data_IF_827241996662
#
_entry.id   IF_827241996662
#
_cell.length_a   1.000
_cell.length_b   1.000
_cell.length_c   1.000
_cell.angle_alpha   90.00
_cell.angle_beta   90.00
_cell.angle_gamma   90.00
#
_symmetry.space_group_name_H-M   'P 1'
#
loop_
_entity.id
_entity.type
_entity.pdbx_description
1 polymer ?
#
# COMPACT_ATOMS: atom_id res chain seq x y z
N UNK A 1 -16.24 4.13 4.50
CA UNK A 1 -16.35 4.81 5.99
C UNK A 1 -15.00 4.70 6.37
N UNK A 2 -14.82 5.91 6.25
CA UNK A 2 -12.45 5.82 6.82
C UNK A 2 -13.07 5.79 8.18
N UNK A 3 -11.49 4.92 7.91
CA UNK A 3 -11.57 4.12 9.62
C UNK A 3 -11.03 4.98 10.29
N UNK A 4 -12.20 4.89 11.77
CA UNK A 4 -12.32 5.74 12.95
C UNK A 4 -11.16 6.06 13.51
N UNK A 5 -9.97 5.54 13.56
CA UNK A 5 -8.64 6.01 13.63
C UNK A 5 -7.46 7.19 12.83
N UNK A 6 -8.15 7.41 11.62
CA UNK A 6 -7.75 8.76 10.72
C UNK A 6 -8.70 9.90 11.46
N UNK A 7 -9.65 9.98 11.90
CA UNK A 7 -10.44 11.09 12.38
C UNK A 7 -9.40 11.61 13.61
N UNK A 8 -8.89 10.62 14.33
CA UNK A 8 -8.10 10.67 15.75
C UNK A 8 -7.06 11.63 15.71
N UNK A 9 -6.56 11.45 14.34
CA UNK A 9 -5.12 12.66 14.41
C UNK A 9 -5.23 13.84 13.41
N UNK A 10 -6.23 13.53 12.53
CA UNK A 10 -6.71 14.33 11.67
C UNK A 10 -6.80 15.91 12.21
N UNK A 11 -7.55 15.76 13.41
CA UNK A 11 -8.42 17.10 14.23
C UNK A 11 -7.50 17.31 14.81
N UNK A 12 -6.45 16.68 15.55
CA UNK A 12 -5.36 17.24 16.10
C UNK A 12 -4.08 18.04 15.87
N UNK A 13 -3.74 16.97 14.55
CA UNK A 13 -2.95 18.34 12.99
C UNK A 13 -3.23 19.48 13.19
N UNK A 14 -4.71 19.74 12.48
CA UNK A 14 -5.46 20.37 12.04
C UNK A 14 -5.45 21.91 13.65
N UNK A 15 -5.48 21.13 14.69
CA UNK A 15 -5.77 22.01 15.69
C UNK A 15 -4.60 22.84 15.55
N UNK A 16 -3.15 22.35 15.77
CA UNK A 16 -2.23 22.18 16.08
C UNK A 16 -1.70 23.43 14.54
N UNK A 17 -1.76 23.30 13.69
CA UNK A 17 -1.63 24.13 12.41
C UNK A 17 -2.40 25.78 12.70
N UNK A 18 -3.91 25.70 13.51
CA UNK A 18 -4.41 26.66 13.90
C UNK A 18 -4.08 27.76 14.85
N UNK A 19 -3.47 26.29 15.54
CA UNK A 19 -2.54 27.43 17.16
C UNK A 19 -0.86 27.95 16.28
N UNK A 20 -0.72 27.31 15.26
CA UNK A 20 0.84 27.63 15.07
C UNK A 20 0.54 28.93 14.14
N UNK A 21 -0.63 29.37 13.04
CA UNK A 21 -0.76 30.06 12.49
C UNK A 21 -0.99 31.30 12.66
N UNK A 22 -2.10 31.40 13.93
CA UNK A 22 -2.70 32.45 15.18
C UNK A 22 -1.33 32.95 15.73
N UNK A 23 -0.78 32.17 16.47
CA UNK A 23 0.77 32.72 16.79
C UNK A 23 1.39 33.30 15.85
N UNK A 24 1.69 32.83 14.65
CA UNK A 24 2.66 33.47 13.78
C UNK A 24 2.38 34.74 13.29
N UNK A 25 0.62 34.79 12.99
CA UNK A 25 -0.43 36.39 12.82
C UNK A 25 -0.07 37.48 14.09
N UNK A 26 0.26 36.79 15.08
CA UNK A 26 0.35 37.57 15.86
C UNK A 26 1.85 38.02 16.42
N UNK A 27 3.11 37.19 16.30
CA UNK A 27 4.38 37.50 16.09
C UNK A 27 4.25 38.90 15.14
N UNK A 28 4.01 38.87 13.92
CA UNK A 28 3.82 39.03 12.73
C UNK A 28 3.22 40.91 13.06
N UNK A 29 2.31 40.90 14.13
CA UNK A 29 2.02 42.30 14.49
C UNK A 29 3.07 43.13 15.25
N UNK A 30 4.15 41.94 15.75
CA UNK A 30 5.21 43.19 16.71
C UNK A 30 6.33 43.17 15.93
N UNK A 31 6.23 43.39 14.72
CA UNK A 31 7.87 43.54 14.46
C UNK A 31 8.70 42.61 14.21
N UNK A 32 8.58 41.86 14.97
CA UNK A 32 9.38 40.23 14.87
C UNK A 32 9.80 39.33 13.59
N UNK A 33 10.10 40.15 12.58
CA UNK A 33 10.40 39.11 11.04
C UNK A 33 11.48 37.75 11.35
N UNK A 34 12.14 37.51 11.76
CA UNK A 34 12.67 36.51 12.35
C UNK A 34 12.13 35.47 13.21
N UNK A 35 11.24 36.20 14.08
CA UNK A 35 10.21 34.98 14.92
C UNK A 35 9.31 34.78 14.40
N UNK A 36 8.68 35.59 12.76
CA UNK A 36 7.65 34.62 12.40
C UNK A 36 8.29 33.93 11.33
N UNK A 37 9.25 34.23 10.66
CA UNK A 37 9.58 33.15 9.58
C UNK A 37 10.37 31.99 10.93
N UNK A 38 11.08 32.08 11.72
CA UNK A 38 11.27 30.72 12.04
C UNK A 38 9.77 30.30 12.91
N UNK A 39 9.01 30.76 13.20
CA UNK A 39 7.19 30.06 13.31
C UNK A 39 6.54 29.47 12.48
N UNK A 40 6.84 29.98 11.21
CA UNK A 40 6.04 29.75 9.62
C UNK A 40 7.32 28.21 9.32
N UNK A 41 8.46 28.66 9.31
CA UNK A 41 9.38 27.31 9.40
C UNK A 41 8.75 26.18 10.46
N UNK A 42 9.03 26.28 11.25
CA UNK A 42 8.56 25.43 12.50
C UNK A 42 7.25 24.47 12.24
N UNK A 43 6.00 25.69 11.73
CA UNK A 43 4.45 24.92 11.58
C UNK A 43 5.08 24.30 9.68
N UNK A 44 5.41 24.35 9.03
CA UNK A 44 6.03 24.03 8.02
C UNK A 44 6.59 22.36 8.18
N UNK A 45 7.55 22.45 9.20
CA UNK A 45 8.58 21.18 9.33
C UNK A 45 7.32 20.19 10.34
N UNK A 46 6.88 20.72 11.08
CA UNK A 46 5.62 19.77 11.59
C UNK A 46 4.50 19.27 10.69
N UNK A 47 3.77 19.87 9.72
CA UNK A 47 3.41 19.47 9.32
C UNK A 47 3.61 18.36 7.94
N UNK A 48 4.94 18.64 7.53
CA UNK A 48 6.18 17.68 6.66
C UNK A 48 5.88 16.61 7.52
N UNK A 49 6.36 16.99 9.13
CA UNK A 49 6.71 15.29 9.63
C UNK A 49 5.19 14.77 10.17
N UNK A 50 4.04 15.71 10.42
CA UNK A 50 2.41 15.10 10.39
C UNK A 50 2.41 14.22 8.43
N UNK A 51 2.53 14.78 7.87
CA UNK A 51 2.33 14.33 6.68
C UNK A 51 3.45 12.90 6.24
N UNK A 52 4.85 13.13 6.44
CA UNK A 52 5.45 12.12 6.54
C UNK A 52 5.05 10.88 7.47
N UNK A 53 4.91 10.80 8.66
CA UNK A 53 4.76 9.91 9.86
C UNK A 53 2.94 9.37 9.12
N UNK A 54 2.11 10.10 8.35
CA UNK A 54 0.53 9.59 7.84
C UNK A 54 0.84 8.59 6.56
N UNK A 55 1.69 9.42 5.95
CA UNK A 55 2.13 8.63 4.53
C UNK A 55 2.78 7.25 4.79
N UNK A 56 3.46 6.99 6.32
CA UNK A 56 4.66 5.89 6.56
C UNK A 56 3.37 5.29 7.11
N UNK A 57 2.45 5.52 8.13
CA UNK A 57 1.56 4.98 8.66
C UNK A 57 0.26 4.32 8.01
N UNK A 58 -0.04 5.04 6.97
CA UNK A 58 -1.20 4.45 5.76
C UNK A 58 -0.06 3.16 4.93
N UNK A 59 0.94 3.68 4.47
CA UNK A 59 2.09 3.20 3.34
C UNK A 59 2.72 1.74 4.20
N UNK A 60 3.32 1.95 5.20
CA UNK A 60 4.11 1.00 5.85
C UNK A 60 5.53 1.21 4.99
N UNK A 61 5.95 2.32 4.86
CA UNK A 61 7.64 2.74 3.91
C UNK A 61 8.53 2.06 5.22
N UNK A 62 9.07 2.63 6.39
CA UNK A 62 9.29 2.27 7.13
C UNK A 62 8.84 1.46 8.86
N UNK A 63 9.44 0.33 9.00
CA UNK A 63 9.00 -0.47 10.06
C UNK A 63 9.37 -0.17 11.79
N UNK A 64 10.84 0.59 11.75
CA UNK A 64 11.17 0.97 12.65
C UNK A 64 12.27 2.15 12.08
N UNK A 65 12.56 3.02 13.04
CA UNK A 65 13.27 4.21 13.14
C UNK A 65 14.50 3.85 12.35
N UNK A 66 15.49 2.49 12.58
CA UNK A 66 16.47 2.20 11.48
C UNK A 66 16.08 2.03 10.41
N UNK A 67 15.02 1.65 10.03
CA UNK A 67 14.77 1.73 8.50
C UNK A 67 14.41 3.09 8.11
N UNK A 68 13.67 3.91 9.09
CA UNK A 68 13.86 5.21 8.49
C UNK A 68 14.81 6.20 8.27
N UNK A 69 15.54 6.08 8.91
CA UNK A 69 16.95 6.61 8.87
C UNK A 69 17.60 5.82 7.47
N UNK A 70 17.93 5.15 7.50
CA UNK A 70 18.28 4.20 5.61
C UNK A 70 17.70 4.88 5.27
N UNK A 71 16.37 4.80 4.57
CA UNK A 71 15.26 5.43 4.00
C UNK A 71 15.68 7.26 3.61
N UNK A 72 15.98 8.00 4.80
CA UNK A 72 16.17 9.53 4.66
C UNK A 72 17.19 9.26 4.00
N UNK A 73 18.57 8.61 5.25
CA UNK A 73 19.75 9.05 4.32
C UNK A 73 19.99 9.08 2.73
N UNK A 74 19.29 8.33 2.07
CA UNK A 74 19.15 8.46 0.93
C UNK A 74 20.08 7.01 0.08
N UNK A 75 20.29 5.81 1.12
CA UNK A 75 20.60 4.18 0.72
C UNK A 75 20.22 3.40 -0.11
N UNK A 76 19.16 4.10 -0.88
CA UNK A 76 18.53 3.17 -1.76
C UNK A 76 19.17 2.70 -3.01
N UNK A 77 20.60 1.93 -2.98
CA UNK A 77 21.17 1.77 -3.63
C UNK A 77 22.79 1.73 -3.75
N UNK A 78 23.51 1.57 -2.25
CA UNK A 78 25.06 0.73 -2.69
C UNK A 78 25.15 0.07 -1.44
N UNK A 79 26.59 -1.02 -2.07
CA UNK A 79 26.85 -1.89 -1.25
C UNK A 79 27.60 -1.89 0.13
N UNK A 80 27.55 -2.40 1.42
CA UNK A 80 28.47 -3.24 1.98
C UNK A 80 29.05 -1.42 3.47
N UNK A 81 29.63 -1.95 4.03
CA UNK A 81 30.21 -3.10 5.20
C UNK A 81 29.49 -3.47 6.07
N UNK A 82 29.42 -4.25 7.14
CA UNK A 82 29.18 -4.59 8.05
C UNK A 82 29.44 -4.26 9.54
N UNK A 83 28.64 -3.96 10.20
CA UNK A 83 29.44 -3.58 11.51
C UNK A 83 28.08 -3.95 12.22
N UNK A 84 28.83 -4.63 13.84
CA UNK A 84 28.39 -5.49 14.50
C UNK A 84 27.93 -5.02 16.00
N UNK A 85 26.70 -6.01 16.32
CA UNK A 85 25.76 -5.81 17.15
C UNK A 85 26.70 -5.04 18.46
N UNK A 86 25.89 -4.21 19.28
CA UNK A 86 26.13 -3.49 20.58
C UNK A 86 25.06 -3.66 20.69
N UNK A 87 25.15 -4.24 22.35
CA UNK A 87 23.38 -4.45 22.91
C UNK A 87 23.67 -3.34 24.41
N UNK A 88 21.98 -3.07 24.46
CA UNK A 88 21.14 -2.63 25.63
C UNK A 88 21.63 -1.48 26.70
N UNK A 89 20.60 -0.79 27.35
CA UNK A 89 19.53 -1.05 27.58
C UNK A 89 18.20 -0.70 28.17
N UNK A 90 17.56 -1.48 28.73
CA UNK A 90 16.01 -1.17 29.12
C UNK A 90 14.96 -0.49 29.14
N UNK A 91 14.11 -0.69 28.90
CA UNK A 91 12.51 -0.26 29.54
C UNK A 91 11.95 -1.32 29.73
N UNK A 92 11.14 -1.60 30.80
CA UNK A 92 10.97 -3.31 31.22
C UNK A 92 9.11 -2.81 31.07
N UNK A 93 8.88 -3.52 30.58
CA UNK A 93 7.65 -3.92 31.03
C UNK A 93 7.20 -5.72 30.36
N UNK A 94 7.11 -6.54 31.53
CA UNK A 94 7.32 -7.87 31.61
C UNK A 94 6.06 -8.34 30.76
N UNK A 95 6.34 -9.24 29.51
CA UNK A 95 5.96 -10.39 29.83
C UNK A 95 7.19 -11.39 28.87
N UNK A 96 7.24 -12.36 29.85
CA UNK A 96 8.51 -13.47 29.78
C UNK A 96 8.37 -14.04 28.49
N UNK A 97 9.48 -13.87 27.79
CA UNK A 97 9.85 -14.64 26.17
C UNK A 97 10.82 -15.17 26.73
N UNK A 98 10.77 -16.61 27.41
CA UNK A 98 12.23 -17.28 27.29
C UNK A 98 12.18 -18.35 25.78
N UNK A 99 14.22 -18.07 25.82
CA UNK A 99 14.74 -18.18 24.87
C UNK A 99 14.96 -20.11 24.50
N UNK A 100 15.29 -20.16 23.51
CA UNK A 100 15.93 -21.70 22.98
C UNK A 100 14.68 -22.69 22.23
N UNK A 101 14.65 -22.25 21.41
CA UNK A 101 14.80 -23.65 20.34
C UNK A 101 12.87 -24.79 20.76
N UNK A 102 11.77 -23.85 20.21
CA UNK A 102 10.55 -24.44 20.55
C UNK A 102 9.39 -23.48 19.37
N UNK A 103 8.58 -24.72 18.78
CA UNK A 103 7.90 -23.98 17.80
C UNK A 103 6.71 -23.08 18.70
N UNK A 104 6.30 -22.13 18.77
CA UNK A 104 4.97 -21.20 19.11
C UNK A 104 4.12 -22.76 19.04
N UNK A 105 3.97 -22.77 20.52
CA UNK A 105 2.96 -24.07 21.39
C UNK A 105 1.93 -24.19 20.89
N UNK A 106 0.95 -25.11 19.85
CA UNK A 106 -0.04 -25.11 19.64
C UNK A 106 -1.18 -24.84 20.59
N UNK A 107 -0.95 -24.93 21.87
CA UNK A 107 -1.86 -24.44 23.08
C UNK A 107 -2.00 -23.31 22.96
N UNK A 108 -1.61 -22.39 22.34
CA UNK A 108 -2.13 -20.77 22.62
C UNK A 108 -3.11 -20.68 20.68
N UNK A 109 -3.30 -21.54 20.10
CA UNK A 109 -4.39 -21.62 19.28
C UNK A 109 -5.85 -21.71 19.88
N UNK A 110 -5.71 -20.80 20.83
CA UNK A 110 -6.90 -20.78 22.03
C UNK A 110 -8.06 -21.68 21.62
N UNK A 111 -8.34 -21.81 22.97
CA UNK A 111 -9.53 -23.33 23.24
C UNK A 111 -10.88 -22.50 23.11
N UNK A 112 -11.23 -21.80 21.70
CA UNK A 112 -12.20 -20.84 21.92
C UNK A 112 -13.32 -21.03 20.88
N UNK A 113 -14.52 -20.80 21.02
CA UNK A 113 -15.54 -21.43 20.13
C UNK A 113 -15.63 -19.94 19.07
N UNK A 114 -14.40 -18.83 18.95
CA UNK A 114 -14.79 -18.60 18.17
C UNK A 114 -14.01 -18.10 17.07
N UNK A 115 -13.99 -17.17 15.94
CA UNK A 115 -12.44 -17.11 14.89
C UNK A 115 -11.30 -16.59 15.58
N UNK A 116 -10.36 -17.22 14.80
CA UNK A 116 -8.88 -16.75 15.30
C UNK A 116 -8.31 -15.58 14.54
N UNK A 117 -7.77 -14.75 15.01
CA UNK A 117 -6.72 -14.12 14.43
C UNK A 117 -5.40 -13.70 14.99
N UNK A 118 -4.81 -14.54 14.24
CA UNK A 118 -3.43 -14.60 15.52
C UNK A 118 -2.00 -14.14 14.64
N UNK A 119 -1.54 -13.52 15.15
CA UNK A 119 -0.03 -13.23 14.35
C UNK A 119 1.35 -13.92 15.07
N UNK A 120 1.65 -15.03 14.81
CA UNK A 120 2.92 -16.01 14.93
C UNK A 120 4.27 -15.48 14.28
N UNK A 121 5.06 -15.30 14.94
CA UNK A 121 6.15 -14.91 14.45
C UNK A 121 7.24 -16.59 14.45
N UNK A 122 7.90 -16.83 13.55
CA UNK A 122 9.02 -18.56 13.29
C UNK A 122 9.97 -17.95 12.61
N UNK A 123 11.47 -18.84 12.83
CA UNK A 123 11.91 -18.71 11.75
C UNK A 123 11.91 -20.00 11.01
N UNK A 124 11.81 -19.63 9.57
CA UNK A 124 12.11 -21.38 8.78
C UNK A 124 13.29 -21.92 8.45
N UNK A 125 13.17 -23.08 8.69
CA UNK A 125 14.00 -24.29 8.82
C UNK A 125 14.69 -24.16 7.21
N UNK A 126 13.92 -23.68 6.19
CA UNK A 126 14.64 -24.10 4.25
C UNK A 126 14.83 -22.61 4.63
N UNK A 127 14.02 -21.67 4.67
CA UNK A 127 14.85 -20.27 4.08
C UNK A 127 15.98 -19.53 5.20
N UNK A 128 15.52 -19.84 6.48
CA UNK A 128 16.14 -19.38 7.17
C UNK A 128 15.67 -17.66 7.95
N UNK A 129 14.41 -18.01 7.27
CA UNK A 129 14.02 -16.45 7.34
C UNK A 129 13.25 -16.46 8.37
N UNK A 130 13.15 -15.47 9.73
CA UNK A 130 12.83 -15.26 10.83
C UNK A 130 11.79 -13.75 10.82
N UNK A 131 10.55 -14.53 10.45
CA UNK A 131 9.39 -13.39 10.02
C UNK A 131 7.77 -13.85 10.55
N UNK A 132 6.96 -12.42 10.90
CA UNK A 132 5.70 -12.42 11.28
C UNK A 132 4.53 -13.33 10.03
N UNK A 133 3.90 -14.16 10.80
CA UNK A 133 2.76 -15.17 9.86
C UNK A 133 1.25 -14.29 10.86
N UNK A 134 0.57 -14.04 9.70
CA UNK A 134 -1.05 -13.78 10.40
C UNK A 134 -1.40 -14.82 9.97
N UNK A 135 -2.48 -15.47 10.71
CA UNK A 135 -3.52 -16.27 10.29
C UNK A 135 -5.06 -16.32 10.73
N UNK A 136 -5.47 -16.03 9.94
CA UNK A 136 -7.16 -16.26 10.32
C UNK A 136 -8.10 -17.54 9.68
N UNK A 137 -8.65 -18.08 10.77
CA UNK A 137 -9.09 -19.12 10.84
C UNK A 137 -10.46 -18.89 11.37
N UNK A 138 -11.68 -19.56 10.84
CA UNK A 138 -13.19 -19.07 11.38
C UNK A 138 -13.40 -20.18 12.37
N UNK A 139 -14.59 -19.93 12.89
CA UNK A 139 -15.15 -20.39 14.46
C UNK A 139 -15.09 -21.73 14.04
N UNK A 140 -15.04 -22.98 15.16
CA UNK A 140 -14.66 -24.14 14.97
C UNK A 140 -13.98 -24.99 13.91
N UNK A 141 -12.95 -24.25 13.73
CA UNK A 141 -12.08 -24.98 12.49
C UNK A 141 -11.10 -26.46 13.31
N UNK A 142 -11.23 -26.28 14.35
CA UNK A 142 -10.34 -27.65 14.68
C UNK A 142 -11.77 -28.71 14.86
N UNK A 143 -13.05 -28.95 14.73
CA UNK A 143 -13.40 -29.34 14.50
C UNK A 143 -13.65 -30.17 12.48
N UNK A 144 -13.25 -29.20 12.05
CA UNK A 144 -13.41 -28.88 10.49
C UNK A 144 -12.18 -30.26 9.85
N UNK A 145 -12.92 -30.56 8.46
CA UNK A 145 -11.41 -31.35 8.33
C UNK A 145 -11.50 -30.71 6.42
N UNK A 146 -10.16 -31.08 5.84
CA UNK A 146 -9.98 -30.81 4.26
C UNK A 146 -9.99 -29.22 4.23
N UNK A 147 -9.02 -28.16 5.55
CA UNK A 147 -9.94 -26.88 4.80
C UNK A 147 -8.86 -26.44 4.18
N UNK A 148 -10.09 -25.15 3.28
CA UNK A 148 -9.23 -24.36 2.04
C UNK A 148 -8.09 -23.36 2.22
N UNK A 149 -7.46 -23.25 2.18
CA UNK A 149 -6.01 -22.24 2.32
C UNK A 149 -5.94 -21.36 1.39
N UNK A 150 -6.13 -19.99 1.86
CA UNK A 150 -5.70 -18.52 0.88
C UNK A 150 -4.49 -18.00 1.80
N UNK A 151 -3.45 -18.60 0.95
CA UNK A 151 -2.38 -17.14 0.83
C UNK A 151 -3.04 -15.68 0.40
N UNK A 152 -2.70 -14.87 0.86
CA UNK A 152 -2.93 -13.06 0.73
C UNK A 152 -1.88 -12.66 1.49
N UNK A 153 -0.72 -12.04 -0.04
CA UNK A 153 0.39 -11.19 0.32
C UNK A 153 0.00 -9.94 -0.08
N UNK A 154 1.01 -9.16 1.18
CA UNK A 154 0.52 -7.64 0.64
C UNK A 154 1.54 -6.59 -0.22
N UNK A 155 1.08 -5.46 -0.57
CA UNK A 155 1.43 -4.97 -1.93
C UNK A 155 2.93 -4.38 -0.88
N UNK A 156 3.30 -3.38 -1.90
CA UNK A 156 4.74 -2.40 -1.66
C UNK A 156 4.63 -0.92 -1.94
N UNK A 157 4.90 -0.25 -1.27
CA UNK A 157 5.14 -0.78 0.39
C UNK A 157 3.75 -1.01 1.03
N UNK A 158 3.42 -1.85 2.13
CA UNK A 158 2.93 -2.40 2.99
C UNK A 158 3.21 -3.66 3.74
N UNK A 159 2.63 -4.36 4.72
CA UNK A 159 2.68 -4.95 5.64
C UNK A 159 1.55 -6.16 6.02
N UNK A 160 1.48 -7.47 6.31
CA UNK A 160 0.66 -8.09 6.01
C UNK A 160 -0.33 -7.90 7.40
N UNK A 161 -0.37 -6.89 8.29
CA UNK A 161 -1.17 -6.68 9.29
C UNK A 161 -2.39 -5.50 8.78
N UNK A 162 -2.40 -4.87 7.89
CA UNK A 162 -2.80 -3.67 7.33
C UNK A 162 -3.25 -4.32 6.47
N UNK A 163 -3.14 -5.52 5.47
CA UNK A 163 -3.94 -6.02 4.40
C UNK A 163 -5.11 -6.36 4.75
N UNK A 164 -5.14 -6.82 5.94
CA UNK A 164 -6.53 -8.12 6.81
C UNK A 164 -7.62 -6.74 6.95
N UNK A 165 -7.56 -5.66 7.58
CA UNK A 165 -8.09 -4.59 7.85
C UNK A 165 -8.84 -4.01 6.47
N UNK A 166 -8.19 -3.83 6.13
CA UNK A 166 -8.10 -3.23 4.54
C UNK A 166 -9.19 -3.19 3.73
N UNK A 167 -9.05 -4.75 3.68
CA UNK A 167 -9.74 -5.75 2.52
C UNK A 167 -10.99 -6.20 3.20
N UNK A 168 -11.12 -6.00 4.49
CA UNK A 168 -11.80 -6.15 5.45
C UNK A 168 -12.28 -7.54 5.02
N UNK A 169 -11.17 -8.13 5.47
CA UNK A 169 -11.10 -9.50 4.67
C UNK A 169 -11.99 -10.72 5.75
N UNK A 170 -12.12 -10.62 6.80
CA UNK A 170 -12.95 -10.90 7.86
C UNK A 170 -14.60 -11.10 7.22
N UNK A 171 -15.17 -10.03 6.77
CA UNK A 171 -16.10 -9.88 6.45
C UNK A 171 -16.04 -10.39 4.47
N UNK A 172 -15.43 -10.45 4.19
CA UNK A 172 -14.98 -11.23 2.77
C UNK A 172 -15.50 -13.06 2.53
N UNK A 173 -14.54 -13.03 3.75
CA UNK A 173 -14.54 -15.13 4.29
C UNK A 173 -15.66 -15.05 5.10
N UNK A 174 -16.35 -14.35 5.37
CA UNK A 174 -17.84 -14.63 6.47
C UNK A 174 -18.99 -15.45 5.61
N UNK A 175 -18.44 -14.53 4.13
CA UNK A 175 -19.55 -15.24 2.78
C UNK A 175 -20.32 -16.42 3.11
N UNK A 176 -21.22 -16.77 2.43
CA UNK A 176 -21.68 -18.04 1.80
C UNK A 176 -21.09 -19.02 1.38
N UNK A 177 -20.66 -20.16 1.24
CA UNK A 177 -19.46 -21.11 0.80
C UNK A 177 -17.99 -21.14 0.67
N UNK A 178 -17.40 -19.68 1.91
CA UNK A 178 -16.12 -19.69 2.58
C UNK A 178 -15.97 -20.36 4.21
N UNK A 179 -16.76 -20.87 4.57
CA UNK A 179 -16.83 -21.28 6.16
C UNK A 179 -16.03 -22.11 6.52
N UNK A 180 -14.87 -22.95 6.08
CA UNK A 180 -14.14 -23.72 5.70
C UNK A 180 -12.57 -22.88 5.21
N UNK A 181 -12.57 -21.95 4.82
CA UNK A 181 -11.37 -21.42 4.31
C UNK A 181 -10.60 -20.84 5.81
N UNK A 182 -9.37 -21.01 5.55
CA UNK A 182 -8.49 -20.34 6.75
C UNK A 182 -7.76 -19.08 5.22
N UNK A 183 -6.99 -18.33 6.16
CA UNK A 183 -6.90 -17.16 5.35
C UNK A 183 -5.16 -16.78 6.46
N UNK A 184 -4.30 -17.17 5.42
CA UNK A 184 -2.36 -16.95 5.46
C UNK A 184 -1.86 -15.74 4.65
N UNK A 185 -1.55 -15.29 6.16
CA UNK A 185 -0.63 -13.47 5.34
C UNK A 185 0.63 -13.62 6.10
N UNK A 186 1.46 -14.11 5.06
CA UNK A 186 3.12 -13.91 5.87
C UNK A 186 3.39 -12.49 5.44
N UNK A 187 4.35 -12.45 5.96
CA UNK A 187 5.53 -10.83 5.93
C UNK A 187 6.11 -11.61 4.74
N UNK A 188 6.36 -10.93 3.79
CA UNK A 188 7.41 -10.67 2.30
C UNK A 188 8.72 -10.16 2.22
N UNK A 189 9.07 -8.97 3.11
CA UNK A 189 9.82 -7.90 3.66
C UNK A 189 10.88 -8.51 4.93
N UNK A 190 11.44 -9.84 4.30
CA UNK A 190 12.87 -10.08 5.60
C UNK A 190 13.95 -8.63 5.80
N UNK A 191 13.80 -8.00 4.49
CA UNK A 191 15.03 -6.85 5.15
C UNK A 191 13.78 -5.77 4.84
N UNK A 192 14.71 -4.52 4.68
CA UNK A 192 14.13 -3.04 4.16
C UNK A 192 13.62 -2.70 2.88
N UNK A 193 14.78 -3.81 2.26
CA UNK A 193 14.66 -3.85 0.37
C UNK A 193 13.16 -4.05 -0.31
N UNK A 194 12.55 -3.59 -1.48
CA UNK A 194 11.69 -4.18 -1.94
C UNK A 194 11.56 -5.30 -2.53
N UNK A 195 10.65 -6.26 -2.05
CA UNK A 195 10.65 -7.74 -1.49
C UNK A 195 10.97 -8.33 -3.58
N UNK A 196 11.31 -9.01 -3.48
CA UNK A 196 11.47 -10.55 -4.26
C UNK A 196 10.30 -11.62 -3.97
N UNK A 197 9.98 -11.63 -4.97
CA UNK A 197 8.86 -13.22 -5.17
C UNK A 197 9.93 -14.57 -5.65
N UNK A 198 11.20 -14.64 -5.79
CA UNK A 198 11.50 -15.32 -6.37
C UNK A 198 13.15 -15.41 -5.49
N UNK A 199 13.69 -16.36 -5.38
CA UNK A 199 15.15 -16.75 -4.66
C UNK A 199 16.08 -15.83 -5.32
N UNK A 200 17.19 -15.12 -4.92
CA UNK A 200 18.29 -14.44 -5.53
C UNK A 200 19.25 -15.20 -4.79
N UNK A 201 20.47 -15.16 -5.77
CA UNK A 201 21.95 -14.83 -4.84
C UNK A 201 21.97 -13.85 -3.47
N UNK A 202 22.27 -13.96 -2.17
CA UNK A 202 22.75 -12.79 -1.83
C UNK A 202 21.33 -12.41 -0.93
N UNK A 203 20.32 -12.81 -1.27
CA UNK A 203 19.16 -11.88 -0.95
C UNK A 203 18.50 -13.20 0.08
N UNK A 204 17.64 -12.91 0.67
CA UNK A 204 16.55 -13.52 1.44
C UNK A 204 15.54 -14.47 0.45
N UNK A 205 15.80 -15.69 0.79
CA UNK A 205 14.92 -16.92 0.33
C UNK A 205 13.50 -16.41 0.39
N UNK A 206 12.61 -15.45 -0.34
CA UNK A 206 11.21 -15.37 0.16
C UNK A 206 10.29 -16.30 -0.64
N UNK A 207 10.76 -16.93 -1.60
CA UNK A 207 10.11 -17.61 -2.20
C UNK A 207 9.84 -19.04 -1.91
N UNK A 208 11.40 -19.51 -0.99
CA UNK A 208 11.61 -20.73 -0.21
C UNK A 208 10.39 -20.43 1.04
N UNK A 209 10.69 -19.54 1.68
CA UNK A 209 9.71 -19.01 2.53
C UNK A 209 8.31 -19.47 2.71
N UNK A 210 8.03 -18.73 2.07
CA UNK A 210 6.32 -18.93 1.29
C UNK A 210 5.62 -20.25 1.02
N UNK A 211 6.71 -20.98 -0.16
CA UNK A 211 6.34 -22.32 -0.66
C UNK A 211 6.48 -23.44 0.05
N UNK A 212 7.54 -23.27 1.10
CA UNK A 212 8.16 -24.29 2.22
C UNK A 212 7.33 -24.01 3.70
N UNK A 213 8.00 -22.90 3.63
CA UNK A 213 8.57 -22.91 5.46
C UNK A 213 7.18 -22.68 5.95
N UNK A 214 6.18 -21.53 5.29
CA UNK A 214 4.86 -21.00 5.85
C UNK A 214 4.17 -22.78 5.65
N UNK A 215 4.35 -23.36 4.41
CA UNK A 215 2.99 -24.12 3.81
C UNK A 215 3.27 -25.10 4.69
N UNK A 216 4.51 -25.51 5.43
CA UNK A 216 4.49 -26.56 6.16
C UNK A 216 3.96 -26.36 7.92
N UNK A 217 4.13 -24.93 8.11
CA UNK A 217 3.59 -24.77 9.27
C UNK A 217 2.65 -24.86 9.16
N UNK A 218 1.55 -24.39 8.15
CA UNK A 218 0.58 -24.67 7.82
C UNK A 218 -0.53 -25.74 7.66
N UNK A 219 0.34 -26.43 7.84
CA UNK A 219 0.11 -27.80 7.25
C UNK A 219 0.20 -29.15 8.90
N UNK A 220 1.08 -28.43 8.88
CA UNK A 220 1.15 -29.17 10.77
C UNK A 220 0.20 -28.37 11.63
N UNK A 221 -0.43 -27.82 11.35
CA UNK A 221 -1.28 -26.94 12.53
C UNK A 221 -2.65 -26.91 11.75
N UNK A 222 -2.80 -27.00 10.96
CA UNK A 222 -3.90 -27.61 10.89
C UNK A 222 -4.55 -28.42 9.68
N UNK A 223 -6.45 -28.44 9.64
CA UNK A 223 -6.40 -29.88 8.89
C UNK A 223 -7.00 -29.43 7.84
N UNK A 224 -5.95 -29.16 7.03
CA UNK A 224 -6.08 -28.08 5.56
C UNK A 224 -6.14 -29.65 4.49
N UNK A 225 -6.73 -28.92 3.20
CA UNK A 225 -7.02 -30.35 2.60
C UNK A 225 -5.80 -30.39 1.75
N UNK A 226 -5.62 -31.63 1.15
CA UNK A 226 -4.37 -31.80 -0.11
C UNK A 226 -4.73 -31.35 -1.57
N UNK A 227 -5.76 -31.09 -1.67
CA UNK A 227 -6.10 -31.05 -3.27
C UNK A 227 -6.14 -29.71 -3.73
N UNK A 228 -5.18 -29.75 -4.34
CA UNK A 228 -4.53 -28.32 -5.33
C UNK A 228 -5.71 -27.11 -5.60
N UNK A 229 -6.96 -27.19 -6.04
CA UNK A 229 -7.85 -26.63 -5.91
C UNK A 229 -7.89 -25.82 -4.92
N UNK A 230 -8.09 -26.34 -3.63
CA UNK A 230 -8.65 -26.08 -2.21
C UNK A 230 -7.49 -24.83 -1.79
N UNK A 231 -6.38 -25.29 -2.30
CA UNK A 231 -5.43 -23.84 -2.63
C UNK A 231 -5.57 -22.77 -3.18
N UNK A 232 -5.52 -21.86 -2.42
CA UNK A 232 -5.58 -20.08 -3.66
C UNK A 232 -4.29 -19.14 -3.06
N UNK A 233 -3.51 -18.61 -3.77
CA UNK A 233 -2.66 -17.81 -3.26
C UNK A 233 -3.54 -16.08 -3.94
N UNK A 234 -3.03 -15.07 -3.31
CA UNK A 234 -3.67 -14.07 -3.35
C UNK A 234 -2.87 -12.97 -3.34
N UNK A 235 -3.01 -11.62 -3.62
CA UNK A 235 -2.17 -10.36 -3.12
C UNK A 235 -3.23 -9.00 -4.30
N UNK A 236 -2.10 -7.93 -3.77
CA UNK A 236 -3.06 -6.52 -3.82
C UNK A 236 -0.92 -5.65 -4.53
N UNK A 237 -1.58 -5.69 -5.68
CA UNK A 237 -0.03 -4.53 -6.22
C UNK A 237 1.11 -5.60 -6.18
N UNK A 238 2.22 -5.17 -5.61
CA UNK A 238 3.13 -6.08 -5.89
C UNK A 238 3.10 -7.51 -5.50
N UNK A 239 2.58 -7.58 -4.20
CA UNK A 239 1.99 -9.10 -3.66
C UNK A 239 0.85 -9.74 -4.88
N UNK A 240 0.43 -8.78 -5.97
CA UNK A 240 -0.58 -9.36 -6.46
C UNK A 240 0.79 -9.87 -7.71
N UNK A 241 1.51 -9.24 -8.16
CA UNK A 241 2.45 -9.83 -8.82
C UNK A 241 3.12 -11.27 -8.25
N UNK A 242 4.05 -11.33 -7.23
CA UNK A 242 4.12 -12.11 -6.42
C UNK A 242 3.75 -13.56 -6.12
N UNK A 243 2.26 -13.37 -6.14
CA UNK A 243 1.07 -14.36 -6.05
C UNK A 243 1.11 -15.25 -7.40
N UNK A 244 1.11 -14.50 -8.10
CA UNK A 244 0.88 -15.03 -9.74
C UNK A 244 2.82 -15.76 -10.24
N UNK A 245 3.86 -15.32 -9.40
CA UNK A 245 4.85 -15.86 -9.63
C UNK A 245 4.73 -17.11 -9.13
N UNK A 246 4.98 -17.00 -7.45
CA UNK A 246 4.90 -18.00 -6.78
C UNK A 246 3.74 -19.30 -6.96
N UNK A 247 2.60 -18.83 -7.66
CA UNK A 247 1.76 -19.94 -7.79
C UNK A 247 2.29 -20.79 -9.23
N UNK A 248 3.06 -20.10 -10.28
CA UNK A 248 3.62 -20.39 -11.21
C UNK A 248 5.28 -21.49 -10.89
N UNK A 249 5.63 -20.80 -9.74
CA UNK A 249 6.67 -21.82 -8.80
C UNK A 249 5.86 -23.11 -8.44
N UNK A 250 4.92 -22.97 -7.52
CA UNK A 250 4.56 -23.79 -6.67
C UNK A 250 3.10 -24.28 -7.28
N UNK A 251 3.59 -24.78 -8.73
CA UNK A 251 2.42 -25.50 -9.71
C UNK A 251 1.22 -26.45 -9.19
N UNK A 252 2.02 -27.17 -7.93
CA UNK A 252 1.32 -28.11 -7.83
C UNK A 252 0.50 -28.25 -6.47
N UNK A 253 1.00 -26.71 -5.60
CA UNK A 253 0.03 -26.20 -4.85
C UNK A 253 -1.02 -25.71 -5.02
N UNK A 254 -0.97 -24.02 -5.59
CA UNK A 254 -2.19 -23.69 -6.01
C UNK A 254 -2.67 -23.69 -7.13
N UNK A 255 -3.75 -24.57 -6.99
CA UNK A 255 -5.00 -24.22 -8.09
C UNK A 255 -6.30 -22.97 -8.16
N UNK A 256 -5.84 -22.02 -7.60
CA UNK A 256 -5.83 -21.06 -7.35
C UNK A 256 -5.36 -19.57 -6.97
N UNK A 257 -5.61 -18.72 -8.31
CA UNK A 257 -4.72 -17.20 -8.24
C UNK A 257 -5.71 -16.13 -8.00
N UNK A 258 -5.71 -15.02 -6.73
CA UNK A 258 -6.13 -13.94 -6.87
C UNK A 258 -5.28 -12.48 -7.45
N UNK A 259 -5.60 -12.13 -8.24
CA UNK A 259 -4.29 -11.22 -8.81
C UNK A 259 -5.61 -9.41 -8.27
N UNK A 260 -5.14 -9.19 -7.50
CA UNK A 260 -5.77 -7.63 -7.34
C UNK A 260 -4.89 -6.51 -7.94
N UNK A 261 -5.08 -5.64 -9.10
CA UNK A 261 -4.32 -5.01 -9.36
C UNK A 261 -2.49 -4.77 -9.24
N UNK A 262 -2.14 -6.33 -9.80
CA UNK A 262 -1.13 -6.72 -10.30
C UNK A 262 -0.75 -6.43 -11.63
N UNK A 263 1.20 -6.56 -11.85
CA UNK A 263 1.38 -5.60 -13.32
C UNK A 263 1.59 -6.99 -13.94
N UNK A 264 2.46 -6.90 -15.17
CA UNK A 264 2.36 -8.34 -15.83
C UNK A 264 4.54 -8.33 -15.92
N UNK A 265 5.08 -7.07 -15.61
CA UNK A 265 6.41 -7.03 -15.63
C UNK A 265 6.78 -6.89 -14.47
N UNK A 266 8.09 -7.32 -13.77
CA UNK A 266 8.68 -7.48 -12.88
C UNK A 266 8.54 -5.73 -12.28
N UNK A 267 8.31 -5.42 -11.73
CA UNK A 267 8.43 -3.87 -11.49
C UNK A 267 8.93 -3.42 -10.05
N UNK A 268 9.25 -4.82 -9.29
CA UNK A 268 10.25 -4.60 -8.02
C UNK A 268 11.61 -5.82 -7.78
N UNK A 269 11.70 -5.34 -7.01
CA UNK A 269 13.07 -6.32 -6.37
C UNK A 269 14.06 -6.94 -7.68
N UNK A 270 15.19 -7.64 -7.32
CA UNK A 270 16.20 -7.59 -7.83
C UNK A 270 15.94 -8.11 -9.55
N UNK A 271 14.29 -9.11 -9.62
CA UNK A 271 14.11 -9.16 -11.12
C UNK A 271 13.99 -7.88 -11.85
N UNK A 272 13.86 -6.59 -11.37
CA UNK A 272 13.67 -5.38 -12.68
C UNK A 272 14.89 -5.16 -12.62
N UNK A 273 15.95 -5.59 -12.01
CA UNK A 273 17.25 -4.92 -12.89
C UNK A 273 17.75 -6.16 -13.71
N UNK A 274 17.40 -7.37 -13.99
CA UNK A 274 17.33 -8.21 -15.44
C UNK A 274 17.16 -7.63 -16.56
N UNK A 275 18.38 -8.31 -17.22
CA UNK A 275 17.74 -8.20 -19.10
C UNK A 275 16.88 -8.58 -19.18
N UNK A 276 15.74 -7.54 -20.16
CA UNK A 276 14.83 -8.25 -20.43
C UNK A 276 14.39 -9.55 -20.86
N UNK A 277 15.37 -10.51 -21.51
CA UNK A 277 15.62 -11.77 -21.62
C UNK A 277 15.19 -12.54 -20.54
N UNK A 278 15.51 -12.11 -19.40
CA UNK A 278 15.90 -12.95 -18.35
C UNK A 278 14.53 -12.29 -17.36
N UNK A 279 14.02 -11.33 -17.62
CA UNK A 279 12.68 -10.99 -16.82
C UNK A 279 11.59 -11.68 -17.66
N UNK A 280 11.70 -11.90 -19.21
CA UNK A 280 10.25 -12.98 -20.26
C UNK A 280 9.84 -13.59 -19.06
N UNK A 281 10.62 -15.10 -19.03
CA UNK A 281 9.99 -16.26 -18.15
C UNK A 281 9.16 -15.46 -16.59
N UNK A 282 9.12 -14.43 -16.19
CA UNK A 282 8.64 -13.74 -14.94
C UNK A 282 7.75 -12.53 -15.20
N UNK A 283 7.42 -12.98 -16.65
CA UNK A 283 6.29 -12.04 -16.79
C UNK A 283 4.56 -12.26 -16.24
N UNK A 284 4.00 -12.08 -15.90
CA UNK A 284 2.73 -12.78 -15.44
C UNK A 284 2.07 -13.65 -16.44
N UNK A 285 1.59 -13.19 -17.61
CA UNK A 285 1.26 -13.65 -18.37
C UNK A 285 1.97 -15.28 -18.66
N UNK A 286 3.20 -14.87 -19.10
CA UNK A 286 3.96 -16.11 -19.48
C UNK A 286 4.25 -17.08 -18.41
N UNK A 287 4.46 -16.58 -17.01
CA UNK A 287 4.72 -17.57 -15.73
C UNK A 287 3.34 -18.35 -15.88
N UNK A 288 2.36 -18.01 -15.42
CA UNK A 288 0.71 -18.16 -15.53
C UNK A 288 0.56 -19.45 -16.92
N UNK A 289 0.76 -18.88 -18.05
CA UNK A 289 0.64 -19.99 -19.03
C UNK A 289 1.11 -21.05 -18.95
N UNK A 290 2.53 -21.00 -18.94
CA UNK A 290 3.88 -22.02 -18.92
C UNK A 290 3.61 -22.85 -17.52
N UNK A 291 3.02 -22.40 -16.43
CA UNK A 291 2.62 -23.35 -15.41
C UNK A 291 1.38 -23.90 -15.93
N UNK A 292 0.33 -23.25 -16.17
CA UNK A 292 -0.88 -23.93 -16.59
C UNK A 292 -0.81 -25.65 -17.42
N UNK A 293 0.19 -24.99 -18.61
CA UNK A 293 0.69 -26.26 -19.73
C UNK A 293 0.97 -27.19 -18.92
N UNK A 294 1.70 -27.28 -17.78
CA UNK A 294 2.36 -28.43 -16.86
C UNK A 294 0.99 -28.85 -16.13
N UNK A 295 0.30 -28.69 -15.73
CA UNK A 295 -1.21 -29.31 -14.58
C UNK A 295 -1.37 -29.69 -15.53
N UNK A 296 -1.91 -30.48 -14.41
CA UNK A 296 -3.27 -32.02 -14.82
C UNK A 296 -4.68 -31.15 -14.78
N UNK A 297 -4.83 -30.17 -14.21
CA UNK A 297 -6.43 -29.21 -13.65
C UNK A 297 -6.10 -28.21 -14.16
N UNK A 298 -7.09 -27.75 -14.61
CA UNK A 298 -6.86 -25.88 -14.41
C UNK A 298 -6.71 -25.11 -13.72
N UNK A 299 -5.44 -24.21 -13.99
CA UNK A 299 -5.22 -23.11 -13.30
C UNK A 299 -6.99 -22.29 -13.12
N UNK A 300 -6.97 -21.46 -12.26
CA UNK A 300 -8.23 -20.36 -12.56
C UNK A 300 -7.44 -19.36 -11.65
N UNK A 301 -7.77 -18.45 -12.52
CA UNK A 301 -7.25 -16.90 -12.28
C UNK A 301 -8.32 -15.80 -12.01
N UNK A 302 -8.70 -15.59 -11.16
CA UNK A 302 -9.26 -14.31 -10.60
C UNK A 302 -8.57 -12.73 -10.66
N UNK A 303 -8.24 -12.11 -11.89
CA UNK A 303 -7.61 -10.99 -12.12
C UNK A 303 -8.48 -9.45 -12.38
N UNK A 304 -7.92 -8.68 -11.09
CA UNK A 304 -9.01 -7.06 -11.08
C UNK A 304 -8.10 -6.07 -11.64
N UNK A 305 -8.61 -5.32 -12.31
CA UNK A 305 -7.76 -4.03 -12.28
C UNK A 305 -9.23 -2.81 -12.46
N UNK A 306 -8.90 -1.34 -12.40
CA UNK A 306 -9.94 -0.85 -12.22
C UNK A 306 -9.27 0.99 -12.98
N UNK A 307 -10.20 1.74 -13.49
CA UNK A 307 -10.43 3.24 -13.76
C UNK A 307 -9.12 3.27 -14.31
N UNK A 308 -8.17 4.10 -13.64
CA UNK A 308 -7.07 4.66 -14.04
C UNK A 308 -5.24 3.97 -13.45
N UNK A 309 -5.46 2.86 -13.29
CA UNK A 309 -4.66 1.75 -13.12
C UNK A 309 -3.96 0.90 -14.35
N UNK A 310 -3.43 1.92 -15.17
CA UNK A 310 -3.17 1.52 -16.11
C UNK A 310 -2.07 0.05 -16.86
N UNK A 311 -1.12 -0.43 -15.47
CA UNK A 311 -0.30 -1.39 -15.55
C UNK A 311 -1.30 -2.48 -15.27
N UNK A 312 -2.28 -2.16 -14.19
CA UNK A 312 -3.29 -3.06 -13.97
C UNK A 312 -4.02 -3.84 -15.10
N UNK A 313 -4.78 -2.42 -15.83
CA UNK A 313 -5.60 -2.82 -17.04
C UNK A 313 -5.02 -3.07 -18.04
N UNK A 314 -3.49 -2.95 -18.11
CA UNK A 314 -2.64 -4.18 -19.46
C UNK A 314 -2.09 -5.36 -18.73
N UNK A 315 -1.78 -5.87 -17.60
CA UNK A 315 -1.92 -6.99 -17.34
C UNK A 315 -3.48 -8.12 -17.15
N UNK A 316 -4.29 -7.16 -16.65
CA UNK A 316 -5.55 -7.71 -17.08
C UNK A 316 -5.98 -8.10 -18.43
N UNK A 317 -5.60 -7.11 -19.69
CA UNK A 317 -6.07 -7.30 -20.85
C UNK A 317 -4.74 -8.57 -21.48
N UNK A 318 -3.42 -8.22 -21.26
CA UNK A 318 -2.46 -9.98 -21.37
C UNK A 318 -3.16 -10.77 -21.07
N UNK A 319 -3.61 -11.27 -20.37
CA UNK A 319 -4.50 -12.20 -19.57
C UNK A 319 -5.28 -12.86 -19.51
N UNK A 320 -6.23 -11.64 -20.42
CA UNK A 320 -7.51 -12.10 -21.01
C UNK A 320 -7.01 -12.42 -22.45
N UNK A 321 -6.15 -12.01 -23.28
CA UNK A 321 -5.46 -12.36 -24.62
C UNK A 321 -4.69 -13.66 -24.71
N UNK A 322 -4.99 -14.26 -23.61
CA UNK A 322 -4.03 -15.85 -24.05
C UNK A 322 -4.81 -16.62 -24.12
N UNK A 323 -4.12 -17.69 -25.26
CA UNK A 323 -5.22 -18.79 -25.89
C UNK A 323 -4.57 -19.89 -24.92
N UNK A 324 -4.92 -20.42 -23.99
CA UNK A 324 -4.31 -21.74 -23.20
C UNK A 324 -5.83 -22.31 -22.75
N UNK A 325 -6.49 -23.06 -23.11
CA UNK A 325 -7.85 -24.07 -22.36
C UNK A 325 -7.36 -24.36 -21.16
N UNK A 326 -6.46 -24.59 -20.35
CA UNK A 326 -5.80 -25.12 -19.23
C UNK A 326 -5.43 -24.02 -18.34
N UNK A 327 -5.47 -22.37 -18.88
CA UNK A 327 -5.33 -21.21 -18.01
C UNK A 327 -7.03 -20.51 -18.15
N UNK A 328 -7.76 -20.47 -16.66
CA UNK A 328 -9.28 -20.33 -16.34
C UNK A 328 -9.20 -18.52 -15.97
N UNK A 329 -9.08 -17.87 -16.46
CA UNK A 329 -8.90 -16.22 -16.34
C UNK A 329 -11.03 -15.72 -16.19
N UNK A 330 -11.04 -15.07 -14.68
CA UNK A 330 -11.67 -14.44 -14.54
C UNK A 330 -11.53 -12.92 -14.06
N UNK A 331 -11.73 -12.22 -15.28
CA UNK A 331 -11.58 -11.19 -15.50
C UNK A 331 -12.35 -9.89 -14.61
N UNK A 332 -12.03 -9.06 -13.54
CA UNK A 332 -13.34 -8.00 -13.00
C UNK A 332 -12.58 -6.65 -13.24
N UNK A 333 -13.47 -6.14 -13.76
CA UNK A 333 -13.26 -4.42 -14.33
C UNK A 333 -14.09 -3.68 -13.43
N UNK A 334 -14.00 -2.70 -12.70
CA UNK A 334 -14.47 -1.26 -12.29
C UNK A 334 -13.84 -0.33 -12.71
N UNK A 335 -15.07 0.47 -13.53
CA UNK A 335 -14.58 1.66 -14.38
C UNK A 335 -14.44 2.94 -13.62
N UNK A 336 -14.22 3.02 -12.63
CA UNK A 336 -13.87 3.45 -11.79
C UNK A 336 -13.13 3.11 -10.17
N UNK A 337 -12.21 4.24 -9.88
CA UNK A 337 -11.08 3.92 -9.07
C UNK A 337 -9.93 3.98 -9.76
N UNK A 338 -8.75 3.54 -8.95
CA UNK A 338 -7.35 3.52 -9.43
C UNK A 338 -6.38 2.52 -8.22
N UNK A 339 -5.02 2.82 -8.40
CA UNK A 339 -4.26 1.49 -7.49
C UNK A 339 -4.37 1.88 -5.80
N UNK A 340 -6.06 1.44 -5.30
CA UNK A 340 -6.42 2.01 -4.24
C UNK A 340 -7.23 0.90 -3.29
N UNK A 341 -6.92 1.13 -1.62
CA UNK A 341 -7.88 0.28 -0.88
C UNK A 341 -9.40 -0.11 -1.38
N UNK A 342 -9.73 1.15 -1.63
CA UNK A 342 -11.17 1.16 -1.66
C UNK A 342 -11.58 0.35 -2.63
N UNK A 343 -10.82 0.20 -3.88
CA UNK A 343 -11.26 -0.67 -5.06
C UNK A 343 -11.05 -2.18 -4.29
N UNK A 344 -9.36 -2.28 -4.38
CA UNK A 344 -9.06 -3.77 -3.99
C UNK A 344 -10.10 -4.56 -2.87
N UNK A 345 -10.96 -3.89 -1.44
CA UNK A 345 -11.38 -4.48 -0.75
C UNK A 345 -12.70 -4.85 -1.67
N UNK A 346 -13.59 -4.08 -2.26
CA UNK A 346 -14.79 -4.37 -2.73
C UNK A 346 -14.32 -5.86 -4.03
N UNK A 347 -13.16 -5.53 -4.57
CA UNK A 347 -12.93 -6.77 -5.99
C UNK A 347 -12.22 -8.06 -4.97
N UNK A 348 -11.88 -8.02 -3.81
CA UNK A 348 -11.33 -9.14 -2.98
C UNK A 348 -12.49 -9.70 -2.20
N UNK A 349 -13.74 -8.88 -1.87
CA UNK A 349 -15.12 -9.88 -1.74
C UNK A 349 -15.50 -10.49 -2.42
N UNK A 350 -15.81 -10.30 -4.09
CA UNK A 350 -15.91 -10.51 -5.43
C UNK A 350 -14.93 -11.73 -5.32
N UNK A 351 -13.95 -11.90 -5.34
CA UNK A 351 -12.82 -13.09 -5.13
C UNK A 351 -13.36 -13.90 -4.17
N UNK A 352 -13.72 -13.42 -3.33
CA UNK A 352 -14.37 -14.84 -2.07
C UNK A 352 -15.52 -15.52 -3.12
N UNK A 353 -16.88 -14.15 -3.64
CA UNK A 353 -17.69 -14.75 -4.52
C UNK A 353 -17.14 -15.75 -5.21
N UNK A 354 -15.99 -15.46 -6.41
CA UNK A 354 -15.80 -16.40 -7.22
C UNK A 354 -15.15 -17.88 -6.38
N UNK A 355 -14.21 -17.88 -5.33
CA UNK A 355 -13.89 -18.88 -4.66
C UNK A 355 -15.16 -19.94 -4.49
N UNK A 356 -16.56 -19.07 -3.98
CA UNK A 356 -17.42 -19.82 -3.51
C UNK A 356 -18.22 -20.08 -4.30
N UNK A 357 -17.83 -20.15 -5.45
CA UNK A 357 -18.47 -20.15 -7.44
C UNK A 357 -19.86 -19.67 -7.40
N UNK A 358 -20.05 -18.32 -7.32
CA UNK A 358 -20.61 -17.41 -7.51
C UNK A 358 -20.39 -16.32 -8.28
N UNK A 359 -21.01 -16.22 -8.88
CA UNK A 359 -20.44 -14.98 -10.09
C UNK A 359 -19.91 -13.24 -9.47
N UNK A 360 -18.88 -12.92 -9.95
CA UNK A 360 -18.59 -11.45 -9.20
C UNK A 360 -19.64 -10.35 -9.93
N UNK A 361 -19.73 -9.66 -9.59
CA UNK A 361 -20.07 -8.26 -9.70
C UNK A 361 -20.06 -7.33 -10.98
N UNK A 362 -18.75 -7.52 -11.77
CA UNK A 362 -18.25 -6.93 -12.54
C UNK A 362 -17.60 -7.23 -13.71
N UNK A 363 -17.74 -8.74 -14.26
CA UNK A 363 -16.96 -9.47 -14.88
C UNK A 363 -16.65 -9.08 -16.43
N UNK A 364 -15.41 -9.42 -17.32
CA UNK A 364 -15.61 -8.71 -18.43
C UNK A 364 -14.41 -9.99 -19.25
N UNK A 365 -15.27 -10.26 -20.22
CA UNK A 365 -14.47 -11.07 -21.34
C UNK A 365 -14.18 -10.23 -22.32
N UNK A 366 -13.78 -8.90 -22.86
CA UNK A 366 -13.21 -7.96 -24.16
C UNK A 366 -11.93 -7.12 -23.14
N UNK A 367 -11.30 -6.84 -23.95
CA UNK A 367 -10.19 -6.15 -23.62
C UNK A 367 -10.64 -4.76 -23.24
N UNK A 368 -10.14 -3.79 -22.22
CA UNK A 368 -10.79 -3.08 -21.85
C UNK A 368 -9.67 -1.51 -22.61
N UNK A 369 -9.72 -0.40 -23.08
CA UNK A 369 -9.40 0.69 -23.89
C UNK A 369 -8.67 1.14 -23.11
N UNK A 370 -7.58 1.51 -22.66
CA UNK A 370 -6.69 2.27 -22.28
C UNK A 370 -6.86 3.91 -22.70
N UNK A 371 -7.84 4.90 -21.73
CA UNK A 371 -7.38 5.92 -22.42
C UNK A 371 -6.09 7.04 -21.57
N UNK A 372 -5.62 7.31 -23.16
CA UNK A 372 -4.55 8.96 -22.80
C UNK A 372 -5.56 9.51 -22.60
N UNK A 373 -6.50 10.29 -21.46
CA UNK A 373 -6.44 11.55 -20.91
C UNK A 373 -5.23 12.54 -21.37
N UNK A 374 -5.08 13.59 -22.10
CA UNK A 374 -4.35 14.39 -22.04
C UNK A 374 -4.81 15.84 -20.95
N UNK A 375 -5.95 15.96 -20.69
CA UNK A 375 -6.16 16.79 -19.72
C UNK A 375 -6.58 15.85 -18.06
N UNK A 376 -5.68 15.29 -17.87
CA UNK A 376 -5.89 14.54 -16.52
C UNK A 376 -5.82 15.48 -15.49
N UNK A 377 -6.14 15.28 -14.26
CA UNK A 377 -6.10 16.10 -12.68
C UNK A 377 -4.90 16.89 -12.59
N UNK A 378 -3.47 16.09 -13.00
CA UNK A 378 -2.22 16.71 -12.66
C UNK A 378 -1.82 17.85 -14.11
N UNK A 379 -2.36 17.89 -14.58
CA UNK A 379 -2.14 18.81 -15.97
C UNK A 379 -2.95 20.04 -15.36
N UNK A 380 -4.40 19.63 -14.82
CA UNK A 380 -4.77 21.05 -14.20
C UNK A 380 -4.53 21.85 -13.33
N UNK A 381 -4.13 20.73 -12.70
CA UNK A 381 -3.32 21.10 -10.89
C UNK A 381 -2.32 21.86 -11.25
N UNK A 382 -1.49 21.63 -12.43
CA UNK A 382 0.13 22.13 -13.16
C UNK A 382 -0.07 22.99 -13.80
N UNK A 383 -1.55 23.51 -14.08
CA UNK A 383 -1.59 24.63 -14.93
C UNK A 383 -1.96 25.76 -13.91
N UNK A 384 -2.70 25.39 -12.83
CA UNK A 384 -3.56 26.25 -12.02
C UNK A 384 -2.63 26.55 -10.62
N UNK A 385 -1.05 26.15 -10.45
CA UNK A 385 -0.12 26.05 -9.76
C UNK A 385 0.76 27.03 -10.42
N UNK A 386 0.96 26.81 -12.00
CA UNK A 386 1.77 27.93 -12.56
C UNK A 386 1.07 29.39 -12.80
N UNK A 387 -0.05 29.43 -12.82
CA UNK A 387 -0.61 30.84 -13.12
C UNK A 387 -1.20 31.50 -11.83
N UNK A 388 -0.72 30.75 -10.61
CA UNK A 388 -0.58 31.50 -9.43
C UNK A 388 0.61 32.33 -9.05
N UNK A 389 1.92 31.40 -9.37
CA UNK A 389 3.13 31.59 -9.42
C UNK A 389 3.54 32.93 -10.25
N UNK A 390 2.73 33.00 -11.18
CA UNK A 390 2.92 34.09 -12.29
C UNK A 390 2.20 35.40 -11.51
N UNK A 391 0.73 34.80 -11.03
CA UNK A 391 -0.09 35.85 -10.60
C UNK A 391 0.86 36.88 -8.94
N UNK A 392 1.41 35.81 -8.22
CA UNK A 392 2.32 36.46 -7.34
C UNK A 392 3.68 36.90 -7.80
N UNK A 393 4.12 36.48 -8.47
CA UNK A 393 5.38 37.27 -8.74
C UNK A 393 5.07 38.45 -9.67
N UNK A 394 3.68 38.66 -10.43
CA UNK A 394 3.19 39.91 -11.26
C UNK A 394 3.10 40.98 -9.92
N UNK A 395 2.14 40.59 -8.85
CA UNK A 395 2.07 41.59 -7.51
C UNK A 395 3.49 41.65 -7.25
N UNK A 396 4.50 40.94 -6.66
CA UNK A 396 5.72 41.20 -6.00
C UNK A 396 6.64 42.50 -7.03
N UNK A 397 6.65 42.15 -8.44
CA UNK A 397 6.92 42.97 -9.13
C UNK A 397 6.25 44.70 -9.04
N UNK A 398 4.92 44.57 -9.01
CA UNK A 398 4.33 45.54 -8.93
C UNK A 398 4.10 46.39 -7.37
N UNK A 399 4.34 45.91 -6.58
CA UNK A 399 4.86 46.49 -5.11
C UNK A 399 6.01 46.87 -4.93
N UNK A 400 7.11 46.33 -5.75
CA UNK A 400 8.29 46.81 -5.82
C UNK A 400 8.51 48.14 -6.75
N UNK A 401 7.83 48.00 -7.73
CA UNK A 401 7.87 49.35 -8.79
C UNK A 401 7.13 50.47 -7.75
N UNK A 402 5.73 50.51 -6.98
CA UNK A 402 5.29 51.42 -6.42
C UNK A 402 6.47 52.26 -4.80
N UNK A 403 6.91 50.97 -4.25
CA UNK A 403 7.86 51.41 -3.31
C UNK A 403 9.14 52.36 -3.38
N UNK A 404 9.99 52.08 -5.01
CA UNK A 404 10.35 53.11 -5.22
C UNK A 404 10.02 54.73 -6.17
N UNK A 405 8.96 54.70 -5.57
CA UNK A 405 8.42 56.06 -6.19
C UNK A 405 7.69 56.96 -5.16
N UNK A 406 8.08 56.63 -3.33
CA UNK A 406 8.01 57.43 -2.48
C UNK A 406 9.33 57.57 -1.36
N UNK A 407 9.08 59.24 -1.06
CA UNK A 407 9.84 59.69 -0.11
C UNK A 407 9.21 59.49 1.30
N UNK A 408 9.61 59.68 1.87
CA UNK A 408 10.18 59.18 3.52
C UNK A 408 8.99 59.16 4.66
N UNK A 409 8.30 58.04 5.20
CA UNK A 409 7.33 58.29 6.00
C UNK A 409 7.63 58.23 7.37
N UNK A 410 6.48 59.00 7.97
CA UNK A 410 6.61 59.13 9.37
C UNK A 410 6.69 57.27 10.63
N UNK A 411 7.57 57.24 11.17
CA UNK A 411 7.31 56.49 12.24
C UNK A 411 5.58 56.13 12.84
N UNK A 412 4.92 55.26 12.67
CA UNK A 412 3.67 54.64 13.64
C UNK A 412 2.92 54.16 12.53
N UNK A 413 2.68 54.36 11.53
CA UNK A 413 1.87 53.65 10.64
C UNK A 413 2.24 52.55 10.00
N UNK A 414 1.48 51.38 10.66
CA UNK A 414 1.60 49.75 9.74
C UNK A 414 1.79 50.26 8.26
N UNK A 415 2.37 49.81 7.55
CA UNK A 415 2.37 50.26 6.11
C UNK A 415 1.71 49.44 5.68
N UNK A 416 0.99 49.92 4.50
CA UNK A 416 -0.16 48.91 3.57
C UNK A 416 0.59 47.61 2.85
N UNK A 417 1.54 47.74 2.60
CA UNK A 417 2.97 46.54 2.04
C UNK A 417 2.90 45.40 3.04
N UNK A 418 3.08 45.64 4.18
CA UNK A 418 2.96 44.84 5.10
C UNK A 418 1.72 43.74 5.63
N UNK A 419 0.48 44.41 5.34
CA UNK A 419 -0.67 43.64 5.38
C UNK A 419 -0.82 42.85 3.94
N UNK A 420 -0.41 43.16 2.59
CA UNK A 420 -0.31 42.98 1.37
C UNK A 420 0.43 41.33 1.59
N UNK A 421 2.18 41.88 1.99
CA UNK A 421 2.65 41.42 2.46
C UNK A 421 2.21 39.61 3.21
N UNK A 422 1.03 39.90 4.10
CA UNK A 422 0.67 38.65 5.07
C UNK A 422 -0.27 37.95 3.88
N UNK A 423 -0.56 38.75 3.38
CA UNK A 423 -1.90 38.34 2.38
C UNK A 423 -1.76 37.09 0.95
N UNK A 424 0.01 37.48 1.02
CA UNK A 424 0.65 36.56 -0.38
C UNK A 424 1.09 35.68 0.49
N UNK A 425 1.71 35.50 1.46
CA UNK A 425 1.88 34.90 2.62
C UNK A 425 1.08 33.42 2.83
N UNK A 426 -0.49 33.91 3.19
CA UNK A 426 -1.30 33.03 3.52
C UNK A 426 -1.79 32.31 2.29
N UNK A 427 -2.17 33.60 0.80
CA UNK A 427 -2.43 32.67 -0.47
C UNK A 427 -1.01 31.57 -0.49
N UNK A 428 0.13 31.63 -0.66
CA UNK A 428 1.15 31.10 -1.24
C UNK A 428 1.06 29.83 0.30
N UNK A 429 0.80 29.56 1.59
CA UNK A 429 0.41 28.53 2.16
C UNK A 429 -1.15 27.66 1.68
N UNK A 430 -2.26 28.27 1.51
CA UNK A 430 -2.77 27.76 0.69
C UNK A 430 -2.73 26.77 -0.46
N UNK A 431 -1.69 27.52 -1.33
CA UNK A 431 -0.95 26.62 -2.33
C UNK A 431 -0.58 26.05 -2.21
N UNK A 432 0.34 25.49 -1.12
CA UNK A 432 1.44 24.12 -0.65
C UNK A 432 0.44 23.62 -0.01
N UNK A 433 -0.58 23.60 0.37
CA UNK A 433 -1.24 22.81 1.04
C UNK A 433 -2.22 22.59 -0.50
N UNK A 434 -3.13 22.85 -1.15
CA UNK A 434 -3.47 22.48 -2.61
C UNK A 434 -1.94 21.47 -3.75
N UNK A 435 -0.74 21.97 -3.27
CA UNK A 435 0.32 21.35 -3.93
C UNK A 435 0.53 19.91 -3.67
N UNK A 436 0.24 19.80 -2.15
CA UNK A 436 0.64 18.61 -1.01
C UNK A 436 -0.84 17.89 -1.73
N UNK A 437 -2.04 18.62 -0.95
CA UNK A 437 -2.87 17.33 -1.45
C UNK A 437 -3.12 17.17 -3.28
N UNK A 438 -2.30 17.40 -4.08
CA UNK A 438 -2.10 17.50 -5.05
C UNK A 438 -0.95 16.75 -5.63
N UNK A 439 0.01 16.04 -5.02
CA UNK A 439 1.22 15.00 -4.81
C UNK A 439 0.87 14.13 -4.46
N UNK A 440 -0.17 13.53 -3.14
CA UNK A 440 -0.48 13.05 -2.57
C UNK A 440 -1.95 11.95 -3.38
N UNK A 441 -2.53 12.86 -3.95
CA UNK A 441 -3.45 12.54 -5.74
C UNK A 441 -2.37 11.53 -6.42
N UNK A 442 -1.78 12.41 -7.03
CA UNK A 442 -0.72 11.64 -7.85
C UNK A 442 -0.25 10.20 -7.43
N UNK A 443 0.41 10.48 -6.20
CA UNK A 443 0.84 9.26 -5.70
C UNK A 443 -0.10 7.93 -5.46
N UNK A 444 -1.47 8.41 -4.64
CA UNK A 444 -2.24 7.58 -4.49
C UNK A 444 -3.49 7.54 -5.20
N UNK A 445 -3.61 8.26 -6.33
CA UNK A 445 -4.81 7.76 -7.35
C UNK A 445 -6.11 8.42 -6.52
N UNK A 446 -6.28 8.77 -5.38
CA UNK A 446 -7.48 9.32 -4.39
C UNK A 446 -8.65 9.61 -5.13
N UNK A 447 -8.81 10.53 -5.93
CA UNK A 447 -9.63 11.38 -6.52
C UNK A 447 -8.78 11.86 -8.49
N UNK A 448 -10.02 11.05 -8.77
CA UNK A 448 -9.60 10.52 -10.54
C UNK A 448 -10.50 11.64 -10.74
N UNK A 449 -11.37 12.48 -10.62
CA UNK A 449 -12.63 13.52 -11.46
C UNK A 449 -13.20 14.13 -10.72
N UNK A 450 -13.46 15.32 -11.84
CA UNK A 450 -14.87 16.12 -10.72
C UNK A 450 -15.98 15.33 -10.24
N UNK A 451 -16.08 14.40 -11.14
CA UNK A 451 -17.84 13.54 -11.27
C UNK A 451 -17.28 13.16 -9.27
N UNK A 452 -15.69 12.72 -8.82
CA UNK A 452 -15.89 11.96 -7.57
C UNK A 452 -16.05 13.28 -6.16
N UNK A 453 -16.26 14.78 -6.53
CA UNK A 453 -16.50 15.27 -6.04
C UNK A 453 -17.62 15.33 -5.15
N UNK A 454 -18.79 14.82 -6.66
CA UNK A 454 -19.89 15.01 -5.54
C UNK A 454 -20.68 14.47 -5.17
N UNK A 455 -19.79 13.08 -5.09
CA UNK A 455 -19.82 11.79 -3.52
C UNK A 455 -19.41 12.53 -1.94
N UNK A 456 -18.26 13.77 -2.22
CA UNK A 456 -18.03 14.41 -0.92
C UNK A 456 -18.83 15.74 -0.63
N UNK A 457 -20.18 15.96 -0.92
CA UNK A 457 -20.87 17.13 -1.22
C UNK A 457 -22.18 16.36 -1.01
N UNK A 458 -22.50 14.81 -1.28
CA UNK A 458 -23.58 14.20 -0.63
C UNK A 458 -23.75 13.90 0.42
N UNK A 459 -22.37 13.75 1.09
CA UNK A 459 -22.22 13.46 2.44
C UNK A 459 -22.03 14.76 3.73
N UNK A 460 -22.32 16.53 2.54
CA UNK A 460 -22.99 17.26 4.02
C UNK A 460 -24.53 17.27 4.07
N UNK A 461 -25.34 16.69 3.23
CA UNK A 461 -26.52 16.42 3.63
C UNK A 461 -27.35 15.00 4.35
#
# INVERSE_FOLDING_TARGET
MFAPDSLLWTVPIAVLFVFFFAGAVKMLRNGGMFRFAFAVLGAAAILCAAAGWQINYFSGYAKSWEEAKTILAGENGAAGPPVAMLTAPAHSAENKMSAQGTFLDTSDLGSGSNSTDTLYRFRGRYSGIEQKVRIWAPAGWQEKKNLHVMFLLHGFPANPGKVFSRLQADTALSQPGLENTILVMPETRPDPKEPDCVDFKDRPKVGTWILKDVVEVVRDNFPVSADSDDWSIGGVSAGAYCSGILAAKGNSLFGRVIFLSGYDDPAFGGLRHLSEARQRPYRITQALSDAAKKRKKPLKVFAFASGTDRDAIGSLNGLLALKNNNLQVKAVYYRYGGHNWQTWSRAFSDAGKWLAGREPSHTRTRPIPISRSVLNLPVVFGAVYALTLIGALWMLLRTGRKNRASLPRRRGAKSPGMKKAAAVTVCAMVYVLIGFAFLANLQFETVSSFADLRAVFQLLH
#
